data_IF_064985417620
#
_entry.id   IF_064985417620
#
_cell.length_a   1.000
_cell.length_b   1.000
_cell.length_c   1.000
_cell.angle_alpha   90.00
_cell.angle_beta   90.00
_cell.angle_gamma   90.00
#
_symmetry.space_group_name_H-M   'P 1'
#
loop_
_entity.id
_entity.type
_entity.pdbx_description
1 polymer ?
#
# COMPACT_ATOMS: atom_id res chain seq x y z
N UNK A 1 8.42 -10.85 19.74
CA UNK A 1 9.68 -11.68 18.74
C UNK A 1 9.19 -12.04 17.53
N UNK A 2 8.68 -10.81 16.63
CA UNK A 2 8.03 -11.56 15.22
C UNK A 2 9.51 -10.75 14.31
N UNK A 3 9.88 -9.68 14.60
CA UNK A 3 10.03 -9.45 13.20
C UNK A 3 11.38 -9.79 12.84
N UNK A 4 11.58 -11.40 12.33
CA UNK A 4 12.10 -11.82 11.43
C UNK A 4 11.72 -12.75 10.30
N UNK A 5 10.15 -12.43 9.91
CA UNK A 5 9.77 -12.76 8.73
C UNK A 5 10.61 -12.01 7.73
N UNK A 6 10.55 -11.09 8.15
CA UNK A 6 11.00 -9.73 7.21
C UNK A 6 12.65 -9.56 6.96
N UNK A 7 13.49 -10.59 8.57
CA UNK A 7 15.23 -10.29 8.09
C UNK A 7 15.58 -11.80 7.18
N UNK A 8 15.09 -11.31 5.55
CA UNK A 8 15.72 -12.31 4.48
C UNK A 8 14.50 -12.88 4.09
N UNK A 9 13.16 -12.69 4.33
CA UNK A 9 11.87 -13.64 3.43
C UNK A 9 12.31 -15.43 4.70
N UNK A 10 12.60 -15.36 6.15
CA UNK A 10 12.93 -16.24 6.78
C UNK A 10 14.30 -16.70 5.81
N UNK A 11 15.64 -16.02 5.87
CA UNK A 11 16.90 -17.16 5.39
C UNK A 11 16.99 -18.45 5.97
N UNK A 12 17.59 -19.44 5.41
CA UNK A 12 17.69 -20.57 5.57
C UNK A 12 16.47 -21.72 5.65
N UNK A 13 15.37 -20.68 5.64
CA UNK A 13 13.91 -22.31 5.89
C UNK A 13 14.10 -23.63 6.60
N UNK A 14 15.05 -24.13 7.02
CA UNK A 14 16.06 -25.54 7.34
C UNK A 14 17.31 -25.43 7.46
N UNK A 15 18.33 -25.19 6.35
CA UNK A 15 19.41 -26.01 6.19
C UNK A 15 20.67 -25.22 6.02
N UNK A 16 21.63 -25.83 6.00
CA UNK A 16 23.16 -25.25 5.71
C UNK A 16 23.74 -25.12 4.10
N UNK A 17 23.72 -23.77 3.91
CA UNK A 17 24.83 -23.07 2.62
C UNK A 17 25.08 -21.50 2.94
N UNK A 18 26.20 -21.91 3.03
CA UNK A 18 27.32 -20.14 3.09
C UNK A 18 26.90 -19.28 2.50
N UNK A 19 26.11 -18.73 2.92
CA UNK A 19 25.96 -16.79 2.44
C UNK A 19 26.85 -16.27 2.13
N UNK A 20 27.40 -16.05 1.03
CA UNK A 20 28.66 -14.87 0.95
C UNK A 20 28.15 -13.61 0.96
N UNK A 21 27.89 -12.87 2.18
CA UNK A 21 27.81 -11.63 2.15
C UNK A 21 28.56 -10.41 1.33
N UNK A 22 28.87 -10.76 0.52
CA UNK A 22 30.08 -9.96 -0.36
C UNK A 22 29.09 -8.41 -0.47
N UNK A 23 30.10 -7.20 0.07
CA UNK A 23 29.61 -6.27 0.48
C UNK A 23 29.02 -5.71 -1.23
N UNK A 24 27.44 -5.66 -1.22
CA UNK A 24 26.84 -5.32 -2.76
C UNK A 24 25.61 -4.38 -2.10
N UNK A 25 25.80 -3.27 -1.93
CA UNK A 25 24.98 -2.50 -1.70
C UNK A 25 24.13 -2.46 -2.99
N UNK A 26 22.85 -2.85 -2.74
CA UNK A 26 22.05 -2.59 -4.04
C UNK A 26 20.59 -2.31 -3.29
N UNK A 27 20.74 -0.45 -4.46
CA UNK A 27 19.84 0.21 -3.71
C UNK A 27 18.53 0.04 -3.22
N UNK A 28 18.21 0.45 -2.95
CA UNK A 28 16.37 0.97 -2.31
C UNK A 28 15.59 0.56 -4.37
N UNK A 29 15.88 1.62 -5.25
CA UNK A 29 15.58 1.53 -6.36
C UNK A 29 15.75 -0.26 -7.23
N UNK A 30 16.74 -1.33 -6.78
CA UNK A 30 16.63 -2.37 -7.15
C UNK A 30 15.54 -3.19 -6.48
N UNK A 31 15.29 -2.87 -5.17
CA UNK A 31 13.95 -3.23 -4.48
C UNK A 31 13.20 -2.80 -4.83
N UNK A 32 12.95 -1.83 -5.26
CA UNK A 32 11.07 -0.91 -6.17
C UNK A 32 11.28 -1.94 -7.23
N UNK A 33 12.24 -1.44 -8.23
CA UNK A 33 11.83 -2.56 -9.73
C UNK A 33 11.89 -3.92 -9.20
N UNK A 34 12.06 -4.83 -8.43
CA UNK A 34 11.24 -6.11 -7.86
C UNK A 34 10.39 -6.12 -7.78
N UNK A 35 9.83 -5.04 -7.00
CA UNK A 35 8.08 -4.80 -6.21
C UNK A 35 7.36 -4.70 -7.60
N UNK A 36 7.66 -3.76 -8.68
CA UNK A 36 7.15 -3.92 -9.69
C UNK A 36 7.00 -5.13 -10.78
N UNK A 37 8.46 -5.79 -11.22
CA UNK A 37 8.04 -7.17 -11.32
C UNK A 37 7.17 -7.86 -10.93
N UNK A 38 6.87 -7.83 -9.83
CA UNK A 38 5.75 -9.02 -9.19
C UNK A 38 4.62 -8.67 -9.70
N UNK A 39 4.56 -7.01 -9.66
CA UNK A 39 3.04 -6.66 -9.82
C UNK A 39 2.84 -6.97 -11.09
N UNK A 40 3.57 -6.43 -12.38
CA UNK A 40 3.18 -7.20 -13.72
C UNK A 40 3.24 -8.54 -13.66
N UNK A 41 4.24 -9.45 -13.18
CA UNK A 41 3.76 -10.84 -13.13
C UNK A 41 2.88 -11.65 -12.73
N UNK A 42 2.25 -11.08 -11.55
CA UNK A 42 0.75 -11.00 -10.92
C UNK A 42 -0.63 -10.65 -12.41
N UNK A 43 -0.16 -9.68 -12.42
CA UNK A 43 -1.05 -9.09 -14.05
C UNK A 43 -1.05 -9.74 -14.92
N UNK A 44 0.31 -10.36 -15.20
CA UNK A 44 0.27 -11.33 -16.36
C UNK A 44 -0.20 -12.87 -15.77
N UNK A 45 -0.82 -13.12 -15.23
CA UNK A 45 -1.38 -14.41 -14.13
C UNK A 45 -0.04 -15.13 -14.21
N UNK A 46 1.19 -15.23 -14.20
CA UNK A 46 2.41 -15.91 -13.95
C UNK A 46 2.12 -16.47 -12.67
N UNK A 47 2.75 -17.93 -12.49
CA UNK A 47 2.84 -19.11 -11.28
C UNK A 47 3.69 -17.82 -10.25
N UNK A 48 2.96 -18.53 -9.03
CA UNK A 48 3.63 -17.56 -7.61
C UNK A 48 5.23 -18.54 -7.50
N UNK A 49 5.71 -19.40 -8.16
CA UNK A 49 7.05 -19.84 -8.23
C UNK A 49 7.63 -18.88 -9.05
N UNK A 50 7.33 -18.46 -10.00
CA UNK A 50 8.34 -17.52 -11.17
C UNK A 50 8.25 -16.05 -10.60
N UNK A 51 7.03 -15.52 -9.05
CA UNK A 51 7.85 -14.63 -8.73
C UNK A 51 8.80 -14.57 -7.46
N UNK A 52 9.30 -15.40 -7.49
CA UNK A 52 10.56 -16.23 -6.40
C UNK A 52 11.91 -15.68 -6.64
N UNK A 53 12.50 -14.98 -7.49
CA UNK A 53 13.33 -13.66 -7.68
C UNK A 53 13.20 -12.63 -7.90
N UNK A 54 12.07 -11.99 -7.50
CA UNK A 54 11.95 -10.97 -7.17
C UNK A 54 11.25 -10.68 -5.77
N UNK A 55 10.14 -11.83 -5.22
CA UNK A 55 10.11 -11.56 -3.64
C UNK A 55 11.50 -11.57 -2.86
N UNK A 56 12.55 -12.36 -3.39
CA UNK A 56 13.77 -12.72 -3.30
C UNK A 56 14.79 -11.87 -2.76
N UNK A 57 14.50 -10.43 -3.36
CA UNK A 57 15.13 -9.21 -4.11
C UNK A 57 14.50 -8.23 -3.17
N UNK A 58 13.04 -7.96 -2.74
CA UNK A 58 12.78 -6.87 -1.50
C UNK A 58 12.97 -7.27 -0.28
N UNK A 59 13.28 -6.06 0.54
CA UNK A 59 12.98 -6.12 1.74
C UNK A 59 11.63 -5.50 2.21
N UNK A 60 10.94 -4.42 1.55
CA UNK A 60 9.40 -4.13 1.76
C UNK A 60 8.64 -3.95 0.12
N UNK A 61 7.12 -4.04 0.10
CA UNK A 61 6.30 -3.90 -0.60
C UNK A 61 6.98 -2.55 -1.05
N UNK A 62 6.75 -1.58 0.47
CA UNK A 62 6.94 0.06 0.16
C UNK A 62 8.48 0.00 -0.19
N UNK A 63 9.31 -0.82 -0.83
CA UNK A 63 10.42 -0.36 -1.17
C UNK A 63 10.04 0.23 -2.87
N UNK A 64 8.69 -0.10 -3.58
CA UNK A 64 8.40 0.81 -4.50
C UNK A 64 8.49 2.47 -4.54
N UNK A 65 8.49 2.97 -3.28
CA UNK A 65 8.94 4.27 -3.36
C UNK A 65 10.20 4.99 -3.43
N UNK A 66 11.25 3.79 -3.21
CA UNK A 66 12.32 4.34 -3.53
C UNK A 66 12.53 4.75 -5.25
N UNK A 67 11.40 4.29 -6.03
CA UNK A 67 11.52 4.84 -6.78
C UNK A 67 10.43 6.41 -6.95
N UNK A 68 10.98 7.10 -8.26
CA UNK A 68 9.97 7.98 -8.50
C UNK A 68 8.63 8.05 -8.56
N UNK A 69 7.43 8.76 -7.31
CA UNK A 69 6.56 8.45 -7.19
C UNK A 69 5.26 8.68 -8.48
N UNK A 70 5.69 9.73 -9.46
CA UNK A 70 5.13 9.60 -10.65
C UNK A 70 5.02 8.32 -11.67
N UNK A 71 6.38 7.20 -11.12
CA UNK A 71 6.46 6.00 -12.37
C UNK A 71 5.99 5.12 -11.17
N UNK A 72 5.36 5.27 -9.97
CA UNK A 72 4.73 3.95 -9.10
C UNK A 72 3.31 4.39 -9.17
N UNK A 73 2.59 5.38 -9.65
CA UNK A 73 1.43 5.25 -10.30
C UNK A 73 0.88 5.03 -11.72
N UNK A 74 1.93 6.07 -12.58
CA UNK A 74 1.90 5.94 -13.99
C UNK A 74 2.18 4.42 -14.42
N UNK A 75 3.08 3.09 -13.67
CA UNK A 75 3.19 1.93 -13.86
C UNK A 75 1.67 1.27 -14.42
N UNK A 76 0.19 1.63 -13.85
CA UNK A 76 -0.93 1.08 -14.16
C UNK A 76 -0.58 0.12 -13.39
N UNK A 77 0.14 -0.47 -12.73
CA UNK A 77 0.10 -2.01 -12.05
C UNK A 77 -0.84 -2.06 -11.04
N UNK A 78 -2.04 -2.85 -10.48
CA UNK A 78 -2.41 -2.77 -9.35
C UNK A 78 -1.65 -3.48 -8.27
N UNK A 79 -1.42 -2.87 -6.67
CA UNK A 79 -0.63 -3.37 -5.46
C UNK A 79 -1.68 -4.68 -5.06
N UNK A 80 -2.74 -4.61 -4.81
CA UNK A 80 -3.56 -5.65 -3.73
C UNK A 80 -2.97 -7.15 -4.73
N UNK A 81 -2.50 -7.42 -5.87
CA UNK A 81 -2.58 -8.85 -6.02
C UNK A 81 -1.20 -9.35 -5.55
N UNK A 82 -0.86 -8.58 -4.96
CA UNK A 82 0.86 -8.71 -4.56
C UNK A 82 0.96 -9.19 -3.25
N UNK A 83 -0.11 -8.66 -2.41
CA UNK A 83 -0.46 -9.67 -0.72
C UNK A 83 -1.00 -11.14 -1.70
N UNK A 84 -2.09 -11.51 -2.27
CA UNK A 84 -2.23 -12.70 -2.66
C UNK A 84 -0.97 -13.70 -3.17
N UNK A 85 -0.27 -13.05 -4.15
CA UNK A 85 0.77 -13.96 -4.83
C UNK A 85 1.74 -14.22 -3.57
N UNK A 86 2.24 -13.43 -2.73
CA UNK A 86 3.45 -13.44 -1.40
C UNK A 86 3.25 -14.25 -0.78
N UNK A 87 1.42 -14.62 -0.30
CA UNK A 87 0.75 -15.13 1.05
C UNK A 87 0.55 -16.75 0.17
N UNK A 88 0.29 -17.10 -0.87
CA UNK A 88 0.12 -17.77 -1.80
C UNK A 88 1.31 -18.73 -1.79
N UNK A 89 2.53 -17.84 -2.22
CA UNK A 89 4.02 -18.60 -2.23
C UNK A 89 4.65 -18.90 -0.94
N UNK A 90 4.25 -18.75 0.29
CA UNK A 90 4.58 -18.96 1.65
C UNK A 90 3.84 -20.01 1.86
N UNK A 91 2.44 -20.01 2.08
CA UNK A 91 1.84 -21.72 1.94
C UNK A 91 2.28 -22.32 1.30
N UNK A 92 2.36 -22.27 -0.36
CA UNK A 92 3.21 -23.56 -1.12
C UNK A 92 4.46 -24.17 -0.57
N UNK A 93 5.23 -23.10 0.08
CA UNK A 93 6.76 -22.93 0.40
C UNK A 93 6.84 -24.16 1.30
N UNK A 94 5.96 -23.37 2.53
CA UNK A 94 6.03 -23.91 4.01
C UNK A 94 5.24 -24.76 4.40
N UNK A 95 3.98 -24.72 3.82
CA UNK A 95 2.68 -25.85 4.22
C UNK A 95 2.26 -25.34 5.43
N UNK A 96 2.37 -23.87 5.95
CA UNK A 96 1.82 -23.11 7.03
C UNK A 96 1.82 -21.52 6.85
N UNK A 97 0.47 -20.96 6.90
CA UNK A 97 -0.31 -19.86 6.78
C UNK A 97 0.68 -18.95 7.31
N UNK A 98 1.18 -17.98 7.27
CA UNK A 98 1.28 -16.69 8.03
C UNK A 98 1.02 -16.35 9.09
N UNK A 99 1.69 -15.57 10.44
CA UNK A 99 0.56 -14.94 11.42
C UNK A 99 0.06 -13.92 11.02
N UNK A 100 -0.92 -13.72 11.64
CA UNK A 100 -1.98 -12.45 11.72
C UNK A 100 -1.59 -11.22 11.28
N UNK A 101 -0.13 -10.90 12.39
CA UNK A 101 0.63 -9.79 12.22
C UNK A 101 1.12 -9.55 10.95
N UNK A 102 1.64 -10.63 10.25
CA UNK A 102 2.50 -10.74 8.99
C UNK A 102 1.59 -10.43 7.54
N UNK A 103 0.21 -11.10 8.13
CA UNK A 103 -0.54 -10.86 7.11
C UNK A 103 -1.19 -9.67 7.22
N UNK A 104 -1.42 -8.95 7.88
CA UNK A 104 -2.46 -7.68 8.28
C UNK A 104 -1.34 -6.48 7.61
N UNK A 105 0.06 -6.59 8.13
CA UNK A 105 1.14 -5.80 7.66
C UNK A 105 1.29 -6.02 6.36
N UNK A 106 1.27 -6.91 5.46
CA UNK A 106 1.80 -7.22 4.11
C UNK A 106 0.26 -6.71 3.60
N UNK A 107 -0.93 -6.40 3.64
CA UNK A 107 -2.28 -6.07 3.21
C UNK A 107 -2.40 -4.61 3.60
N UNK A 108 -1.99 -4.51 4.91
CA UNK A 108 -1.64 -2.81 5.10
C UNK A 108 -0.75 -1.98 3.57
N UNK A 109 0.12 -2.59 3.66
CA UNK A 109 1.17 -1.66 2.45
C UNK A 109 0.78 -2.01 1.13
N UNK A 110 0.30 -3.27 0.66
CA UNK A 110 -0.17 -3.17 -0.64
C UNK A 110 -1.48 -2.33 -0.53
N UNK A 111 -2.48 -2.24 0.16
CA UNK A 111 -3.32 -1.41 0.84
C UNK A 111 -3.42 0.35 0.00
N UNK A 112 -2.36 0.36 1.08
CA UNK A 112 -1.21 1.83 1.34
C UNK A 112 -1.18 2.12 -0.27
N UNK A 113 -0.43 1.50 -1.04
CA UNK A 113 0.25 1.90 -2.32
C UNK A 113 -0.76 2.00 -3.23
N UNK A 114 -1.82 0.87 -3.09
CA UNK A 114 -3.35 0.95 -3.93
C UNK A 114 -3.53 2.11 -3.75
N UNK A 115 -3.70 3.16 -2.93
CA UNK A 115 -4.55 4.30 -2.17
C UNK A 115 -3.64 5.21 -2.99
N UNK A 116 -2.48 4.94 -2.65
CA UNK A 116 -1.57 6.17 -3.29
C UNK A 116 -1.73 6.11 -4.83
N UNK A 117 -1.61 4.40 -5.33
CA UNK A 117 -2.03 4.98 -6.79
C UNK A 117 -3.28 5.50 -7.23
N UNK A 118 -4.21 5.03 -6.92
CA UNK A 118 -5.70 5.67 -6.93
C UNK A 118 -5.52 7.19 -7.07
N UNK A 119 -5.14 7.44 -6.27
CA UNK A 119 -4.80 9.11 -5.63
C UNK A 119 -4.75 9.96 -6.99
N UNK A 120 -3.48 9.30 -7.46
CA UNK A 120 -2.40 9.65 -8.20
C UNK A 120 -2.63 9.39 -9.73
N UNK A 121 -4.27 8.75 -9.91
CA UNK A 121 -4.74 8.59 -10.80
C UNK A 121 -5.87 9.20 -11.06
N UNK A 122 -6.57 9.84 -9.91
CA UNK A 122 -7.59 10.61 -9.87
C UNK A 122 -7.32 12.06 -9.31
N UNK A 123 -5.92 12.52 -9.12
CA UNK A 123 -5.51 13.53 -8.97
C UNK A 123 -4.53 14.00 -10.22
N UNK A 124 -4.08 14.01 -11.11
CA UNK A 124 -3.19 13.94 -12.31
C UNK A 124 -2.46 15.39 -12.24
N UNK A 125 -3.06 16.62 -11.46
CA UNK A 125 -2.54 17.63 -11.34
C UNK A 125 -1.63 17.59 -10.02
N UNK A 126 -1.25 16.85 -9.32
CA UNK A 126 -1.01 16.34 -8.46
C UNK A 126 1.04 15.37 -8.95
N UNK A 127 0.01 14.70 -9.36
CA UNK A 127 1.14 13.84 -10.57
C UNK A 127 1.84 14.28 -11.56
N UNK A 128 1.43 14.88 -12.26
CA UNK A 128 2.70 15.85 -12.92
C UNK A 128 3.03 17.09 -12.45
N UNK A 129 3.04 17.20 -10.98
CA UNK A 129 3.81 17.86 -10.47
C UNK A 129 5.21 17.09 -9.48
N UNK A 130 5.16 15.58 -9.85
CA UNK A 130 6.02 14.68 -9.04
C UNK A 130 7.16 15.07 -9.63
N UNK A 131 8.01 14.95 -9.26
CA UNK A 131 9.97 15.04 -9.80
C UNK A 131 9.89 13.76 -10.46
N UNK A 132 10.51 13.56 -11.45
CA UNK A 132 11.22 12.30 -11.57
C UNK A 132 12.02 11.50 -10.91
N UNK A 133 12.36 11.83 -9.46
CA UNK A 133 13.48 11.73 -8.83
C UNK A 133 13.66 10.56 -7.78
N UNK A 134 14.54 9.51 -7.56
CA UNK A 134 14.24 8.47 -6.58
C UNK A 134 14.62 8.85 -5.11
N UNK A 135 14.10 8.08 -4.00
CA UNK A 135 14.13 8.59 -2.87
C UNK A 135 15.40 8.90 -2.03
N UNK A 136 16.18 9.80 -1.43
CA UNK A 136 16.87 10.16 -0.69
C UNK A 136 17.12 8.60 0.33
N UNK A 137 19.28 8.72 0.32
CA UNK A 137 19.55 8.33 1.24
C UNK A 137 18.51 7.79 2.55
N UNK A 138 18.03 8.94 2.76
CA UNK A 138 17.49 9.30 4.21
C UNK A 138 16.45 8.56 4.32
N UNK A 139 15.29 8.79 3.33
CA UNK A 139 14.14 8.06 2.76
C UNK A 139 14.01 6.76 2.94
N UNK A 140 15.08 5.96 2.26
CA UNK A 140 15.38 4.63 1.57
C UNK A 140 15.94 3.66 3.23
N UNK A 141 16.79 4.52 4.05
CA UNK A 141 16.86 3.82 5.23
C UNK A 141 15.54 3.88 6.29
N UNK A 142 15.04 4.94 6.08
CA UNK A 142 13.55 4.66 6.64
C UNK A 142 12.56 3.52 6.40
N UNK A 143 12.59 3.73 5.01
CA UNK A 143 12.09 2.32 4.50
C UNK A 143 12.43 0.73 5.01
N UNK A 144 13.39 0.93 4.83
CA UNK A 144 14.30 -0.22 5.34
C UNK A 144 14.34 -0.85 6.92
N UNK A 145 14.32 0.24 7.69
CA UNK A 145 13.70 0.17 8.96
C UNK A 145 12.13 -0.23 9.40
N UNK A 146 11.27 -0.32 8.43
CA UNK A 146 9.58 -0.37 9.16
C UNK A 146 9.24 -1.05 10.23
N UNK A 147 9.98 -2.38 10.04
CA UNK A 147 9.81 -3.38 10.70
C UNK A 147 10.80 -3.54 12.26
N UNK A 148 11.91 -2.70 12.59
CA UNK A 148 12.79 -2.57 13.53
C UNK A 148 12.20 -1.55 14.65
N UNK A 149 11.17 -0.61 13.58
CA UNK A 149 10.86 0.62 14.71
C UNK A 149 9.02 0.94 14.84
N UNK A 150 8.76 -0.51 14.44
CA UNK A 150 7.40 -0.91 15.07
C UNK A 150 6.89 -2.38 15.79
N UNK A 151 6.47 -2.08 17.18
CA UNK A 151 6.12 -3.14 17.62
C UNK A 151 4.90 -3.53 17.16
N UNK A 152 4.83 -4.65 16.27
CA UNK A 152 3.03 -4.48 16.19
C UNK A 152 3.02 -5.88 16.50
N UNK A 153 1.79 -6.36 17.10
CA UNK A 153 1.66 -7.29 17.36
C UNK A 153 -0.34 -7.95 17.25
N UNK A 154 -0.92 -8.81 17.47
CA UNK A 154 -1.61 -9.92 17.53
C UNK A 154 -3.07 -8.93 17.67
N UNK A 155 -2.72 -8.15 18.89
CA UNK A 155 -3.67 -6.85 18.94
C UNK A 155 -3.84 -6.05 18.34
N UNK A 156 -2.81 -5.05 17.44
CA UNK A 156 -2.71 -4.01 16.93
C UNK A 156 -2.80 -4.21 15.28
N UNK A 157 -2.85 -5.72 15.06
CA UNK A 157 -3.07 -6.43 14.04
C UNK A 157 -4.81 -6.43 13.90
N UNK A 158 -5.31 -6.92 14.66
CA UNK A 158 -7.21 -6.69 15.22
C UNK A 158 -7.24 -5.18 15.31
N UNK A 159 -6.76 -4.50 15.95
CA UNK A 159 -7.22 -3.04 16.12
C UNK A 159 -6.91 -2.34 14.31
N UNK A 160 -5.92 -2.44 13.62
CA UNK A 160 -5.82 -1.78 12.14
C UNK A 160 -7.20 -2.70 11.52
N UNK A 161 -7.15 -3.64 11.49
CA UNK A 161 -8.05 -5.03 10.46
C UNK A 161 -9.39 -3.88 11.10
N UNK A 162 -10.02 -3.07 12.17
CA UNK A 162 -10.94 -2.21 12.77
C UNK A 162 -10.72 -0.92 11.87
N UNK A 163 -9.62 -0.33 12.55
CA UNK A 163 -9.50 1.19 11.31
C UNK A 163 -8.18 1.04 11.29
N UNK A 164 -7.54 0.72 9.92
CA UNK A 164 -5.85 1.24 9.46
C UNK A 164 -5.48 2.77 10.06
N UNK A 165 -6.91 4.10 9.89
CA UNK A 165 -6.41 5.15 10.18
C UNK A 165 -5.64 5.38 11.60
N UNK A 166 -6.06 4.47 12.70
CA UNK A 166 -5.66 4.76 13.71
C UNK A 166 -4.59 3.54 14.39
N UNK A 167 -3.81 3.31 13.54
CA UNK A 167 -2.97 1.64 13.50
C UNK A 167 -1.30 2.32 13.54
N UNK A 168 -0.68 1.88 14.36
CA UNK A 168 0.76 2.36 14.36
C UNK A 168 1.42 2.10 12.91
N UNK A 169 0.78 1.34 11.75
CA UNK A 169 1.64 1.28 10.92
C UNK A 169 1.38 2.91 9.79
N UNK A 170 -0.15 3.12 10.16
CA UNK A 170 -0.23 4.36 9.04
C UNK A 170 0.85 5.32 9.86
N UNK A 171 0.89 5.38 10.99
CA UNK A 171 2.27 6.49 11.53
C UNK A 171 3.31 6.31 10.38
N UNK A 172 3.90 5.11 10.05
CA UNK A 172 5.22 4.83 9.84
C UNK A 172 5.50 5.08 8.28
N UNK A 173 4.02 4.80 7.78
CA UNK A 173 4.19 5.08 6.04
C UNK A 173 3.50 6.55 5.78
N UNK A 174 3.09 7.18 6.51
CA UNK A 174 2.80 8.90 6.73
C UNK A 174 3.90 9.22 6.51
N UNK A 175 4.77 8.94 7.98
CA UNK A 175 6.07 9.99 7.51
C UNK A 175 7.28 9.49 6.52
N UNK A 176 6.77 8.59 6.23
CA UNK A 176 7.58 7.99 5.25
C UNK A 176 6.80 8.57 3.75
N UNK A 177 6.54 8.50 3.22
CA UNK A 177 5.23 8.97 2.33
C UNK A 177 5.04 10.38 1.98
N UNK A 178 5.20 11.73 3.38
CA UNK A 178 5.33 13.07 3.34
C UNK A 178 6.54 13.17 3.16
N UNK A 179 7.65 12.77 3.73
CA UNK A 179 9.16 13.28 3.07
C UNK A 179 9.18 12.66 1.68
N UNK A 180 9.04 12.02 1.01
CA UNK A 180 8.70 11.73 -0.38
C UNK A 180 8.25 12.16 -1.19
N UNK A 181 6.63 12.78 -0.70
CA UNK A 181 6.16 14.16 -1.17
C UNK A 181 7.08 15.36 -1.47
N UNK A 182 7.99 16.14 -0.30
CA UNK A 182 8.44 16.78 -0.24
C UNK A 182 9.88 16.68 -1.19
N UNK A 183 10.14 15.43 -0.99
CA UNK A 183 11.20 15.03 -2.03
C UNK A 183 11.00 15.53 -3.52
N UNK A 184 10.07 15.43 -3.67
CA UNK A 184 9.08 15.36 -5.09
C UNK A 184 8.70 17.04 -5.53
N UNK A 185 9.03 17.99 -4.44
CA UNK A 185 8.76 19.08 -4.41
C UNK A 185 6.77 19.70 -4.14
N UNK A 186 6.64 18.69 -3.54
CA UNK A 186 5.05 19.07 -2.92
C UNK A 186 5.48 19.48 -1.43
N UNK A 187 4.47 20.88 -1.43
CA UNK A 187 4.63 21.77 0.01
C UNK A 187 4.29 20.99 1.34
N UNK A 188 4.84 21.07 2.32
CA UNK A 188 4.78 20.59 3.25
C UNK A 188 3.11 20.18 3.79
N UNK A 189 2.40 21.00 3.80
CA UNK A 189 0.92 21.14 3.96
C UNK A 189 -0.29 20.20 2.96
N UNK A 190 0.08 20.49 1.66
CA UNK A 190 -0.29 19.86 0.49
C UNK A 190 0.43 18.33 0.87
N UNK A 191 1.72 17.78 0.97
CA UNK A 191 1.82 16.70 1.51
C UNK A 191 1.85 16.06 2.34
N UNK A 192 1.05 16.67 3.66
CA UNK A 192 0.73 16.42 4.84
C UNK A 192 -1.02 15.98 4.51
N UNK A 193 -1.95 16.56 3.74
CA UNK A 193 -3.13 16.73 3.47
C UNK A 193 -3.17 15.47 2.55
N UNK A 194 -2.23 15.54 0.90
CA UNK A 194 -2.45 14.13 0.39
C UNK A 194 -2.43 12.81 0.67
N UNK A 195 -1.14 12.70 2.21
CA UNK A 195 -0.66 11.66 2.85
C UNK A 195 -2.36 11.25 3.93
N UNK A 196 -3.04 12.18 4.23
CA UNK A 196 -4.06 12.04 5.38
C UNK A 196 -5.22 11.17 4.22
N UNK A 197 -5.16 11.88 3.18
CA UNK A 197 -6.09 11.24 2.21
C UNK A 197 -6.26 9.86 1.83
N UNK A 198 -5.21 9.59 1.61
CA UNK A 198 -4.34 8.43 1.12
C UNK A 198 -4.72 7.33 2.37
N UNK A 199 -4.40 7.52 3.58
CA UNK A 199 -4.10 7.17 4.78
C UNK A 199 -5.33 6.66 5.41
N UNK A 200 -6.69 7.79 4.81
CA UNK A 200 -8.18 7.55 5.15
C UNK A 200 -8.56 6.54 4.25
N UNK A 201 -7.94 6.46 3.09
CA UNK A 201 -8.53 5.44 2.17
C UNK A 201 -7.91 4.36 2.07
N UNK A 202 -6.96 3.88 2.59
CA UNK A 202 -6.30 2.58 2.38
C UNK A 202 -6.90 2.00 3.43
N UNK A 203 -7.93 1.65 4.34
CA UNK A 203 -8.59 0.94 4.93
C UNK A 203 -9.48 0.54 3.71
N UNK A 204 -10.17 0.63 3.00
CA UNK A 204 -11.04 0.69 2.04
C UNK A 204 -10.25 -0.32 0.95
N UNK A 205 -8.88 -0.21 0.72
CA UNK A 205 -8.47 -1.02 0.41
C UNK A 205 -7.30 -2.60 0.69
N UNK A 206 -7.46 -1.88 2.10
CA UNK A 206 -7.43 -3.40 2.95
C UNK A 206 -8.54 -4.32 2.96
N UNK A 207 -9.65 -3.84 2.72
CA UNK A 207 -10.97 -5.04 2.76
C UNK A 207 -10.80 -5.53 1.35
N UNK A 208 -10.07 -4.62 -0.03
CA UNK A 208 -10.33 -5.35 -1.22
C UNK A 208 -9.19 -6.23 -1.03
N UNK A 209 -8.34 -6.29 -0.96
CA UNK A 209 -7.15 -7.34 -0.56
C UNK A 209 -7.19 -8.38 0.36
N UNK A 210 -8.23 -8.37 1.47
CA UNK A 210 -8.63 -9.37 2.41
C UNK A 210 -9.73 -10.17 1.66
N UNK A 211 -10.47 -9.98 0.80
CA UNK A 211 -11.33 -10.69 0.47
C UNK A 211 -10.45 -11.47 -0.94
N UNK A 212 -9.60 -10.90 -1.74
CA UNK A 212 -8.37 -11.27 -2.47
C UNK A 212 -8.11 -12.83 -2.17
N UNK A 213 -7.42 -12.30 -0.81
CA UNK A 213 -6.45 -13.54 0.31
C UNK A 213 -7.49 -14.28 0.63
N UNK A 214 -8.91 -14.12 0.74
CA UNK A 214 -9.69 -14.96 1.78
C UNK A 214 -9.04 -16.76 0.93
N UNK A 215 -9.42 -16.94 0.09
CA UNK A 215 -9.09 -18.46 -0.03
C UNK A 215 -7.99 -19.29 0.36
N UNK A 216 -6.66 -18.01 0.85
CA UNK A 216 -5.69 -18.76 1.00
C UNK A 216 -4.90 -18.27 2.03
N UNK A 217 -5.60 -17.28 2.91
CA UNK A 217 -5.13 -16.33 3.96
C UNK A 217 -6.56 -16.36 4.98
N UNK A 218 -6.77 -17.84 5.64
CA UNK A 218 -7.85 -18.31 6.45
C UNK A 218 -8.09 -17.79 7.58
N UNK A 219 -7.13 -17.43 8.25
CA UNK A 219 -7.05 -16.32 9.74
C UNK A 219 -7.74 -15.02 9.02
N UNK A 220 -7.17 -14.60 8.56
CA UNK A 220 -7.61 -13.14 8.00
C UNK A 220 -8.95 -13.46 7.36
N UNK A 221 -9.38 -14.05 6.80
CA UNK A 221 -10.59 -14.08 5.94
C UNK A 221 -11.97 -14.30 7.01
N UNK A 222 -10.79 -15.11 8.13
CA UNK A 222 -12.03 -15.84 9.36
C UNK A 222 -12.18 -14.76 10.22
N UNK A 223 -12.26 -13.67 10.00
CA UNK A 223 -12.10 -11.95 11.32
C UNK A 223 -13.02 -11.65 10.69
N UNK A 224 -12.66 -11.02 9.40
CA UNK A 224 -13.54 -10.41 8.68
C UNK A 224 -13.78 -10.06 6.87
N UNK A 225 -13.74 -11.23 6.59
CA UNK A 225 -14.13 -11.81 5.00
C UNK A 225 -15.55 -11.50 4.95
N UNK A 226 -16.30 -11.51 5.44
CA UNK A 226 -18.22 -11.34 5.19
C UNK A 226 -18.28 -10.45 5.56
N UNK A 227 -18.15 -9.65 6.61
CA UNK A 227 -18.46 -8.52 6.99
C UNK A 227 -18.33 -7.13 6.06
N UNK A 228 -17.04 -7.40 5.82
CA UNK A 228 -16.18 -6.10 4.53
C UNK A 228 -16.84 -6.51 3.23
N UNK A 229 -17.37 -7.63 2.87
CA UNK A 229 -18.05 -7.86 1.67
C UNK A 229 -19.17 -6.98 1.61
N UNK A 230 -19.95 -6.45 2.41
CA UNK A 230 -21.26 -5.69 2.55
C UNK A 230 -20.32 -4.13 2.73
N UNK A 231 -19.74 -3.67 3.50
CA UNK A 231 -19.38 -3.04 3.80
C UNK A 231 -18.22 -2.22 2.01
N UNK A 232 -18.15 -2.90 1.31
CA UNK A 232 -17.24 -2.70 -0.11
C UNK A 232 -19.03 -2.75 -1.52
N UNK A 233 -19.83 -3.48 -0.55
CA UNK A 233 -21.16 -3.08 -1.62
C UNK A 233 -21.27 -1.77 -1.49
N UNK A 234 -21.41 -1.44 -0.26
CA UNK A 234 -21.95 0.07 0.20
C UNK A 234 -20.85 1.09 -0.77
N UNK A 235 -19.59 1.08 -0.17
CA UNK A 235 -19.01 1.89 -1.14
C UNK A 235 -19.17 1.85 -2.38
N UNK A 236 -19.43 0.75 -3.19
CA UNK A 236 -19.99 0.35 -4.78
C UNK A 236 -20.88 1.67 -4.86
N UNK A 237 -21.85 1.62 -4.24
CA UNK A 237 -23.09 1.82 -4.01
C UNK A 237 -23.11 3.87 -3.81
N UNK A 238 -22.23 3.94 -3.17
CA UNK A 238 -21.89 5.33 -3.41
C UNK A 238 -20.58 6.20 -3.50
N UNK A 239 -19.99 5.28 -4.21
CA UNK A 239 -19.05 5.44 -5.93
C UNK A 239 -20.11 6.00 -6.40
N UNK A 240 -20.93 5.17 -6.80
CA UNK A 240 -21.48 5.43 -8.14
C UNK A 240 -22.87 6.65 -7.95
N UNK A 241 -22.76 6.90 -6.37
CA UNK A 241 -24.02 7.85 -6.28
C UNK A 241 -23.54 9.07 -6.57
N UNK A 242 -22.11 9.22 -5.92
CA UNK A 242 -21.01 10.48 -5.78
C UNK A 242 -20.73 10.41 -7.47
N UNK A 243 -20.58 9.79 -8.53
CA UNK A 243 -19.99 9.97 -9.84
C UNK A 243 -21.31 10.55 -10.52
N UNK A 244 -22.47 10.01 -10.30
CA UNK A 244 -23.82 9.94 -11.56
C UNK A 244 -24.82 11.21 -10.90
N UNK A 245 -24.23 11.52 -9.37
CA UNK A 245 -25.61 12.74 -9.20
C UNK A 245 -24.83 13.78 -8.03
N UNK A 246 -23.73 14.02 -8.18
CA UNK A 246 -22.79 14.78 -7.40
C UNK A 246 -22.24 15.21 -8.49
N UNK A 247 -20.76 14.77 -9.18
CA UNK A 247 -19.88 15.05 -10.13
C UNK A 247 -20.33 15.32 -11.53
N UNK A 248 -21.70 15.09 -11.42
CA UNK A 248 -22.59 15.72 -12.83
C UNK A 248 -23.02 17.05 -12.51
N UNK A 249 -23.17 17.61 -11.24
CA UNK A 249 -24.13 18.75 -11.29
C UNK A 249 -23.44 19.51 -10.07
N UNK A 250 -22.08 20.59 -10.34
CA UNK A 250 -21.17 20.67 -9.79
C UNK A 250 -21.83 22.24 -9.03
N UNK A 251 -22.46 22.70 -10.19
CA UNK A 251 -23.19 23.74 -9.17
C UNK A 251 -24.63 23.80 -8.88
N UNK A 252 -25.29 22.75 -8.79
CA UNK A 252 -26.58 22.60 -7.94
C UNK A 252 -26.52 22.50 -6.62
N UNK A 253 -27.34 23.24 -5.89
CA UNK A 253 -27.60 23.67 -4.51
C UNK A 253 -27.24 22.32 -3.72
N UNK A 254 -27.01 22.34 -2.45
CA UNK A 254 -26.60 21.27 -1.54
C UNK A 254 -27.97 20.96 -0.57
N UNK A 255 -29.14 20.19 -0.85
CA UNK A 255 -30.29 20.26 -0.35
C UNK A 255 -30.84 22.20 -0.81
N UNK A 256 -31.66 22.10 0.35
CA UNK A 256 -32.33 23.39 0.99
C UNK A 256 -31.00 24.53 1.05
N UNK A 257 -29.59 23.90 0.77
CA UNK A 257 -28.74 25.24 1.03
C UNK A 257 -28.48 26.45 0.29
N UNK A 258 -27.69 27.69 0.76
CA UNK A 258 -27.35 28.49 -0.37
C UNK A 258 -26.18 28.27 -0.86
N UNK A 259 -25.63 27.03 -1.01
CA UNK A 259 -24.14 26.91 -1.59
C UNK A 259 -24.14 25.42 -2.19
N UNK A 260 -22.99 25.20 -3.53
CA UNK A 260 -23.22 24.58 -4.68
C UNK A 260 -22.53 23.31 -4.14
N UNK A 261 -23.05 22.08 -4.94
CA UNK A 261 -21.60 20.92 -4.56
C UNK A 261 -20.48 21.00 -4.98
N UNK A 262 -20.16 22.15 -5.86
CA UNK A 262 -18.61 22.87 -5.78
C UNK A 262 -17.39 23.33 -4.61
N UNK A 263 -19.00 23.87 -3.37
CA UNK A 263 -18.38 24.76 -2.32
C UNK A 263 -18.30 24.18 -1.51
N UNK A 264 -19.12 22.59 -1.11
CA UNK A 264 -18.97 21.80 -0.18
C UNK A 264 -17.19 21.03 0.02
N UNK A 265 -16.73 21.15 -2.04
CA UNK A 265 -15.77 20.51 -2.11
C UNK A 265 -14.52 20.98 -2.17
N UNK A 266 -13.87 20.74 -1.01
CA UNK A 266 -12.27 21.67 -1.07
C UNK A 266 -11.60 20.75 -1.75
N UNK A 267 -10.54 21.70 -2.96
CA UNK A 267 -9.98 21.98 -3.48
C UNK A 267 -8.59 21.68 -3.42
N UNK A 268 -7.57 20.02 -3.58
CA UNK A 268 -6.16 19.74 -3.37
C UNK A 268 -5.27 20.90 -3.28
N UNK A 269 -6.18 21.73 -4.74
CA UNK A 269 -5.04 22.95 -4.93
C UNK A 269 -5.09 24.49 -4.98
N UNK A 270 -4.96 24.94 -4.41
CA UNK A 270 -5.62 27.05 -4.74
C UNK A 270 -5.12 26.71 -6.17
N UNK A 271 -6.18 26.75 -6.93
CA UNK A 271 -6.64 27.54 -8.11
C UNK A 271 -6.14 28.92 -8.39
N UNK A 272 -5.00 29.48 -7.89
CA UNK A 272 -4.75 31.15 -7.54
C UNK A 272 -4.59 31.87 -9.39
#
# INVERSE_FOLDING_TARGET
MASKLWRNIWQFLNTEIELNLSETVKGGVESAKAVLEIAKALQENQDAKELKPFIENIDSVLDVLNSPLGKVAGSGLPFLPIATGIITFIIEKNRQEPTLEDEVKLVAQVAYLESLRIFLIDHPEISEKLTETEASEAVQKQIKKLDEEIDFNDRDARDTLICFYDSPLRKKFDEILIERFKESDLDENQAKIVTERISRSTHRYMKEAVLEVKNNAKKLAGIYGYGWQQDLEIYSSLDKYLEKNIATKPDEEVFDEKFTFRQIYVPLLDNS
#
